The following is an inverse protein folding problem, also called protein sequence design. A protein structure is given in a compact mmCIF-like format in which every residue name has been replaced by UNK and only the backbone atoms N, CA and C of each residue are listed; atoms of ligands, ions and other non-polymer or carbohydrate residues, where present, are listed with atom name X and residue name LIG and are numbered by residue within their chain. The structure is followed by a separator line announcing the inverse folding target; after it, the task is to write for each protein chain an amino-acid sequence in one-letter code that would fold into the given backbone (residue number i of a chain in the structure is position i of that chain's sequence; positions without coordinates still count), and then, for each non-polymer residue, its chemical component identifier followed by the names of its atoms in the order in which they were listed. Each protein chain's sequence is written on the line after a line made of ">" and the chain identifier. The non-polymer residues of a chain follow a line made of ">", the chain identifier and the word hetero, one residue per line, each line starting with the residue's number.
data_IF_628964233550
#
_entry.id   IF_628964233550
#
_cell.length_a   1.000
_cell.length_b   1.000
_cell.length_c   1.000
_cell.angle_alpha   90.00
_cell.angle_beta   90.00
_cell.angle_gamma   90.00
#
_symmetry.space_group_name_H-M   'P 1'
#
loop_
_entity.id
_entity.type
_entity.pdbx_description
1 polymer ?
#
# COMPACT_ATOMS: atom_id res chain seq x y z
N UNK A 1 -6.51 -56.94 -3.38
CA UNK A 1 -5.37 -55.74 -3.50
C UNK A 1 -6.33 -54.80 -4.49
N UNK A 2 -7.08 -55.30 -5.34
CA UNK A 2 -7.97 -54.01 -5.91
C UNK A 2 -8.89 -53.05 -5.25
N UNK A 3 -9.44 -53.84 -3.76
CA UNK A 3 -10.10 -53.02 -3.14
C UNK A 3 -8.89 -52.23 -2.17
N UNK A 4 -7.97 -52.51 -1.69
CA UNK A 4 -6.82 -51.91 -1.11
C UNK A 4 -6.60 -50.49 -2.07
N UNK A 5 -5.79 -50.64 -3.67
CA UNK A 5 -5.94 -49.78 -3.83
C UNK A 5 -6.76 -48.57 -4.38
N UNK A 6 -8.07 -49.00 -4.52
CA UNK A 6 -9.13 -48.43 -4.55
C UNK A 6 -9.60 -47.53 -3.08
N UNK A 7 -9.12 -47.83 -2.14
CA UNK A 7 -9.07 -47.27 -0.82
C UNK A 7 -8.19 -46.60 -0.92
N UNK A 8 -6.81 -46.70 -1.21
CA UNK A 8 -5.55 -45.60 -1.05
C UNK A 8 -5.89 -44.59 -2.09
N UNK A 9 -6.54 -44.89 -3.31
CA UNK A 9 -6.96 -44.04 -4.23
C UNK A 9 -7.68 -42.83 -3.76
N UNK A 10 -8.63 -43.35 -3.04
CA UNK A 10 -10.17 -42.67 -2.65
C UNK A 10 -9.51 -41.40 -1.38
N UNK A 11 -8.38 -42.22 -0.71
CA UNK A 11 -7.48 -41.14 0.66
C UNK A 11 -6.66 -40.17 -0.04
N UNK A 12 -6.28 -40.38 -1.29
CA UNK A 12 -4.97 -39.59 -1.91
C UNK A 12 -5.94 -38.54 -2.70
N UNK A 13 -7.30 -38.54 -3.22
CA UNK A 13 -8.36 -38.02 -3.74
C UNK A 13 -9.05 -36.97 -2.78
N UNK A 14 -9.09 -37.55 -2.14
CA UNK A 14 -10.17 -36.98 -0.22
C UNK A 14 -8.80 -35.63 0.63
N UNK A 15 -7.14 -36.15 0.58
CA UNK A 15 -6.65 -35.46 0.70
C UNK A 15 -5.83 -34.08 -0.02
N UNK A 16 -6.46 -34.68 -1.76
CA UNK A 16 -5.87 -33.08 -2.41
C UNK A 16 -7.23 -32.34 -2.57
N UNK A 17 -8.31 -32.32 -2.38
CA UNK A 17 -9.74 -31.89 -1.79
C UNK A 17 -9.58 -31.05 -0.64
N UNK A 18 -8.68 -31.52 0.69
CA UNK A 18 -8.68 -30.73 1.62
C UNK A 18 -7.53 -29.32 1.40
N UNK A 19 -6.74 -29.68 0.82
CA UNK A 19 -5.69 -28.92 0.56
C UNK A 19 -5.80 -26.96 -0.49
N UNK A 20 -6.92 -27.37 -0.90
CA UNK A 20 -7.83 -26.06 -1.40
C UNK A 20 -8.63 -25.01 -0.65
N UNK A 21 -8.64 -25.22 0.82
CA UNK A 21 -9.42 -24.91 1.97
C UNK A 21 -8.56 -24.18 2.76
N UNK A 22 -7.49 -23.35 2.98
CA UNK A 22 -6.41 -22.43 3.84
C UNK A 22 -6.06 -21.46 3.17
N UNK A 23 -6.78 -20.46 2.96
CA UNK A 23 -6.09 -18.76 2.54
C UNK A 23 -7.57 -18.40 2.94
N UNK A 24 -8.03 -17.99 4.58
CA UNK A 24 -8.65 -16.90 4.87
C UNK A 24 -7.70 -15.80 5.85
N UNK A 25 -7.54 -14.83 4.97
CA UNK A 25 -6.92 -13.64 6.13
C UNK A 25 -7.72 -13.53 7.04
N UNK A 26 -7.25 -13.82 8.14
CA UNK A 26 -7.72 -13.38 9.40
C UNK A 26 -7.59 -11.46 8.53
N UNK A 27 -8.51 -10.71 8.86
CA UNK A 27 -8.75 -9.37 9.63
C UNK A 27 -9.01 -9.09 11.30
N UNK A 28 -7.31 -9.35 11.81
CA UNK A 28 -7.88 -8.30 13.28
C UNK A 28 -8.63 -7.54 13.15
N UNK A 29 -9.61 -7.03 13.26
CA UNK A 29 -10.56 -6.11 13.60
C UNK A 29 -10.29 -5.99 15.29
N UNK A 30 -9.06 -4.94 15.28
CA UNK A 30 -8.83 -4.44 16.88
C UNK A 30 -10.32 -3.49 16.95
N UNK A 31 -11.20 -3.42 17.64
CA UNK A 31 -11.70 -2.94 18.46
C UNK A 31 -11.37 -2.19 19.41
N UNK A 32 -10.96 -1.00 18.74
CA UNK A 32 -10.72 0.04 20.36
C UNK A 32 -11.72 0.64 20.44
N UNK A 33 -12.31 -0.29 21.40
CA UNK A 33 -13.65 1.21 22.58
C UNK A 33 -13.17 2.41 22.68
N UNK A 34 -14.44 3.19 21.55
CA UNK A 34 -14.70 4.84 21.77
C UNK A 34 -15.07 4.85 23.05
N UNK A 35 -15.23 5.39 24.05
CA UNK A 35 -15.80 6.19 25.39
C UNK A 35 -17.06 7.01 24.87
N UNK A 36 -17.74 6.87 24.58
CA UNK A 36 -18.98 8.10 24.02
C UNK A 36 -19.02 9.06 24.99
N UNK A 37 -18.52 10.08 24.24
CA UNK A 37 -19.11 11.68 24.78
C UNK A 37 -20.45 11.90 24.22
N UNK A 38 -21.50 12.34 25.27
CA UNK A 38 -23.05 12.20 25.11
C UNK A 38 -23.05 13.73 24.40
N UNK A 39 -23.27 14.45 22.91
CA UNK A 39 -23.78 15.16 22.31
C UNK A 39 -25.12 15.42 22.93
N UNK A 40 -25.67 16.36 23.98
CA UNK A 40 -27.07 17.03 23.68
C UNK A 40 -27.53 18.02 22.11
N UNK A 41 -27.82 17.67 21.42
CA UNK A 41 -28.85 17.93 20.46
C UNK A 41 -29.25 19.38 20.71
N UNK A 42 -28.61 20.33 20.69
CA UNK A 42 -29.21 21.75 20.67
C UNK A 42 -29.51 21.84 19.24
N UNK A 43 -30.52 22.11 18.73
CA UNK A 43 -31.57 22.04 17.35
C UNK A 43 -31.72 23.72 17.75
N UNK A 44 -30.91 24.12 16.26
CA UNK A 44 -30.69 25.32 15.39
C UNK A 44 -31.36 24.83 14.19
N UNK A 45 -32.83 25.88 14.73
CA UNK A 45 -34.02 25.68 13.84
C UNK A 45 -33.46 27.45 12.85
N UNK A 46 -32.79 26.71 11.59
CA UNK A 46 -32.34 27.71 10.17
C UNK A 46 -34.10 28.04 9.33
N UNK A 47 -34.39 28.85 9.72
CA UNK A 47 -35.48 29.19 8.44
C UNK A 47 -34.91 29.65 7.14
N UNK A 48 -34.71 28.81 6.15
CA UNK A 48 -34.88 29.04 4.90
C UNK A 48 -35.14 30.22 4.63
N UNK A 49 -34.80 32.09 3.83
CA UNK A 49 -35.66 32.57 3.21
C UNK A 49 -35.11 32.30 2.17
N UNK A 50 -35.96 32.07 1.17
CA UNK A 50 -36.04 32.50 -0.35
C UNK A 50 -35.51 33.78 -0.52
N UNK A 51 -34.64 33.95 -1.38
CA UNK A 51 -34.65 34.64 -2.76
C UNK A 51 -33.36 34.36 -3.80
N UNK A 52 -34.10 34.12 -5.18
CA UNK A 52 -33.65 34.70 -6.06
C UNK A 52 -32.07 33.14 -6.69
N UNK A 53 -32.93 33.18 -7.88
CA UNK A 53 -32.56 32.51 -9.18
C UNK A 53 -31.30 33.09 -9.58
N UNK A 54 -29.99 32.35 -9.66
CA UNK A 54 -28.81 33.01 -9.86
C UNK A 54 -28.23 31.46 -10.73
N UNK A 55 -28.25 31.67 -12.64
CA UNK A 55 -27.60 30.40 -13.27
C UNK A 55 -26.92 29.41 -12.90
N UNK A 56 -27.43 28.36 -13.24
CA UNK A 56 -26.89 26.89 -13.09
C UNK A 56 -25.85 26.69 -14.78
N UNK A 57 -24.79 27.53 -14.45
CA UNK A 57 -23.72 27.37 -15.02
C UNK A 57 -23.61 25.32 -15.25
N UNK A 58 -23.83 24.67 -16.37
CA UNK A 58 -22.80 23.99 -16.62
C UNK A 58 -21.64 23.60 -16.95
N UNK A 59 -21.00 22.86 -15.64
CA UNK A 59 -19.94 22.78 -15.71
C UNK A 59 -19.41 21.48 -16.85
N UNK A 60 -19.19 22.28 -17.95
CA UNK A 60 -18.35 21.18 -18.82
C UNK A 60 -16.96 21.05 -18.87
N UNK A 61 -16.44 19.62 -18.26
CA UNK A 61 -15.82 19.02 -17.77
C UNK A 61 -15.18 18.53 -18.95
N UNK A 62 -14.11 20.32 -19.56
CA UNK A 62 -12.45 20.29 -19.88
C UNK A 62 -11.39 20.61 -18.95
N UNK A 63 -11.27 19.53 -18.82
CA UNK A 63 -10.19 19.79 -17.47
C UNK A 63 -8.57 20.14 -18.32
N UNK A 64 -8.58 20.90 -18.71
CA UNK A 64 -7.55 21.51 -18.54
C UNK A 64 -7.48 22.83 -17.41
N UNK A 65 -6.44 21.77 -16.46
CA UNK A 65 -6.13 22.56 -15.66
C UNK A 65 -5.20 23.82 -15.68
N UNK A 66 -5.28 24.54 -15.84
CA UNK A 66 -4.75 25.82 -16.17
C UNK A 66 -3.34 25.81 -15.64
N UNK A 67 -2.38 25.73 -16.85
CA UNK A 67 -1.21 25.61 -16.29
C UNK A 67 -0.45 27.39 -16.34
N UNK A 68 -0.19 27.69 -14.88
CA UNK A 68 0.05 28.97 -14.92
C UNK A 68 0.08 29.34 -13.06
N UNK A 69 1.05 29.33 -12.18
CA UNK A 69 0.92 29.70 -11.38
C UNK A 69 0.65 31.16 -11.39
N UNK A 70 -0.34 31.92 -10.85
CA UNK A 70 -0.19 33.28 -11.64
C UNK A 70 0.78 33.85 -10.69
N UNK A 71 1.46 34.74 -11.46
CA UNK A 71 2.61 35.44 -11.42
C UNK A 71 1.83 37.01 -10.56
N UNK A 72 0.82 37.15 -11.19
CA UNK A 72 -0.28 38.40 -10.21
C UNK A 72 0.41 38.09 -8.98
N UNK A 73 -0.21 36.74 -8.50
CA UNK A 73 -0.31 36.45 -6.88
C UNK A 73 0.45 36.92 -5.81
N UNK A 74 1.97 36.82 -6.71
CA UNK A 74 3.29 36.98 -5.79
C UNK A 74 3.37 38.01 -5.97
N UNK A 75 3.35 38.65 -6.90
CA UNK A 75 3.37 40.09 -7.16
C UNK A 75 1.99 41.15 -6.38
N UNK A 76 1.22 40.61 -6.08
CA UNK A 76 0.67 41.09 -4.83
C UNK A 76 0.51 40.97 -3.38
N UNK A 77 1.87 40.35 -2.90
CA UNK A 77 2.46 39.81 -1.72
C UNK A 77 1.97 39.01 -1.30
N UNK A 78 0.85 37.75 -1.92
CA UNK A 78 0.46 36.76 -1.34
C UNK A 78 1.49 35.61 -1.49
N UNK A 79 1.89 34.89 -0.38
CA UNK A 79 2.83 33.45 0.21
C UNK A 79 2.13 32.28 -0.13
N UNK A 80 2.03 31.31 -1.24
CA UNK A 80 1.91 30.47 -1.86
C UNK A 80 2.78 29.28 -1.45
N UNK A 81 2.62 27.82 -1.15
CA UNK A 81 2.97 26.64 -0.79
C UNK A 81 2.48 25.80 -1.77
N UNK A 82 3.35 25.48 -2.84
CA UNK A 82 3.10 24.42 -3.73
C UNK A 82 2.74 22.96 -3.24
N UNK A 83 2.62 21.85 -3.36
CA UNK A 83 2.69 20.37 -3.32
C UNK A 83 2.25 19.94 -4.20
N UNK A 84 2.59 18.73 -4.91
CA UNK A 84 2.51 17.72 -5.78
C UNK A 84 3.11 16.39 -5.26
N UNK A 85 1.69 14.82 -5.37
CA UNK A 85 1.96 13.90 -5.50
C UNK A 85 1.76 13.21 -6.66
N UNK A 86 2.75 12.37 -7.04
CA UNK A 86 2.44 11.70 -8.52
C UNK A 86 3.19 10.29 -8.46
N UNK A 87 2.04 9.66 -8.64
CA UNK A 87 1.98 7.88 -8.38
C UNK A 87 2.18 7.62 -10.28
N UNK A 88 2.96 6.82 -10.56
CA UNK A 88 3.41 6.25 -11.88
C UNK A 88 3.66 5.31 -11.93
N UNK A 89 3.63 4.37 -12.87
CA UNK A 89 4.46 3.07 -13.55
C UNK A 89 4.95 3.14 -15.00
N UNK A 90 5.81 2.12 -14.93
CA UNK A 90 6.92 2.09 -16.04
C UNK A 90 7.41 0.77 -16.07
N UNK A 91 7.24 0.28 -17.64
CA UNK A 91 7.99 -1.01 -17.81
C UNK A 91 9.58 -1.01 -18.04
N UNK A 92 9.85 0.29 -18.19
CA UNK A 92 11.61 0.40 -18.18
C UNK A 92 11.89 1.30 -16.99
N UNK A 93 12.00 0.69 -15.99
CA UNK A 93 12.65 1.19 -14.22
C UNK A 93 13.84 2.18 -14.74
N UNK A 94 14.87 2.01 -15.47
CA UNK A 94 16.29 2.50 -15.55
C UNK A 94 16.13 3.61 -16.26
N UNK A 95 15.55 3.65 -17.49
CA UNK A 95 14.96 4.28 -18.65
C UNK A 95 14.33 5.94 -17.68
N UNK A 96 12.76 5.25 -17.23
CA UNK A 96 12.46 6.36 -16.10
C UNK A 96 12.66 7.17 -15.52
N UNK A 97 13.71 6.27 -14.39
CA UNK A 97 14.51 7.26 -13.57
C UNK A 97 15.88 7.88 -13.91
N UNK A 98 16.43 7.56 -15.23
CA UNK A 98 17.61 8.70 -16.31
C UNK A 98 16.29 10.01 -16.29
N UNK A 99 15.34 9.52 -17.35
CA UNK A 99 14.25 10.65 -17.34
C UNK A 99 13.62 11.48 -16.38
N UNK A 100 13.72 11.42 -15.53
CA UNK A 100 13.20 11.72 -14.08
C UNK A 100 14.11 12.18 -14.01
N UNK A 101 15.55 12.07 -13.65
CA UNK A 101 17.03 13.23 -13.57
C UNK A 101 17.27 13.76 -14.29
N UNK A 102 16.95 13.65 -15.44
CA UNK A 102 17.41 14.40 -16.34
C UNK A 102 16.32 15.77 -16.14
N UNK A 103 14.97 15.52 -15.85
CA UNK A 103 13.79 16.42 -15.90
C UNK A 103 13.87 16.98 -14.84
N UNK A 104 14.51 17.15 -13.91
CA UNK A 104 15.03 17.72 -12.22
C UNK A 104 16.54 18.60 -12.71
N UNK A 105 17.08 18.20 -13.01
CA UNK A 105 18.02 18.66 -13.58
C UNK A 105 17.94 20.18 -14.51
N UNK A 106 17.13 19.71 -15.32
CA UNK A 106 16.46 21.05 -16.51
C UNK A 106 15.94 21.68 -16.29
N UNK A 107 15.08 21.32 -14.94
CA UNK A 107 13.90 22.47 -14.29
C UNK A 107 14.58 23.11 -13.00
N UNK A 108 16.07 22.91 -12.68
CA UNK A 108 16.72 24.05 -11.93
C UNK A 108 16.07 23.19 -10.48
N UNK A 109 15.56 22.06 -10.93
CA UNK A 109 15.16 21.60 -9.22
C UNK A 109 16.09 20.65 -8.46
N UNK A 110 16.30 19.80 -7.59
CA UNK A 110 16.93 18.76 -6.48
C UNK A 110 16.36 17.97 -6.01
N UNK A 111 16.65 16.88 -5.72
CA UNK A 111 16.43 15.69 -5.33
C UNK A 111 17.00 15.91 -3.16
N UNK A 112 15.33 16.36 -2.47
CA UNK A 112 15.66 16.26 -1.17
C UNK A 112 15.75 14.67 -0.25
N UNK A 113 14.79 13.70 -1.20
CA UNK A 113 14.91 12.58 -0.79
C UNK A 113 15.15 11.45 -2.17
N UNK A 114 15.69 10.26 -1.91
CA UNK A 114 15.97 9.00 -3.01
C UNK A 114 15.61 7.78 -2.37
N UNK A 115 14.43 7.07 -2.46
CA UNK A 115 14.37 5.83 -1.94
C UNK A 115 14.46 5.14 -2.68
N UNK A 116 14.81 3.92 -2.77
CA UNK A 116 14.87 2.40 -3.41
C UNK A 116 14.62 1.32 -2.66
N UNK A 117 13.32 0.62 -3.19
CA UNK A 117 13.15 -1.29 -2.83
C UNK A 117 12.92 -1.64 -3.84
N UNK A 118 12.84 -3.21 -3.80
CA UNK A 118 12.92 -4.34 -4.42
C UNK A 118 11.82 -5.23 -4.04
N UNK A 119 10.45 -5.24 -4.56
CA UNK A 119 9.49 -6.20 -4.03
C UNK A 119 10.03 -7.80 -4.15
N UNK A 120 9.66 -8.73 -3.63
CA UNK A 120 9.88 -10.09 -3.82
C UNK A 120 9.62 -10.59 -4.81
N UNK A 121 9.04 -10.43 -6.07
CA UNK A 121 8.70 -10.50 -7.15
C UNK A 121 9.63 -9.90 -8.07
N UNK A 122 10.76 -9.23 -8.16
CA UNK A 122 12.05 -8.29 -8.61
C UNK A 122 11.60 -7.29 -9.22
N UNK A 123 10.18 -6.64 -9.03
CA UNK A 123 9.83 -5.51 -9.34
C UNK A 123 10.28 -4.65 -8.50
N UNK A 124 10.73 -3.11 -8.91
CA UNK A 124 11.38 -2.03 -8.61
C UNK A 124 10.39 -0.99 -8.05
N UNK A 125 10.66 -0.28 -6.49
CA UNK A 125 10.10 0.86 -6.46
C UNK A 125 11.20 1.77 -6.14
N UNK A 126 10.78 2.99 -6.55
CA UNK A 126 11.36 4.16 -5.54
C UNK A 126 10.24 5.73 -5.87
N UNK A 127 10.82 5.96 -4.45
CA UNK A 127 10.14 7.31 -4.28
C UNK A 127 10.95 8.47 -3.55
N UNK A 128 10.87 9.60 -5.05
CA UNK A 128 11.85 10.90 -4.50
C UNK A 128 11.20 11.79 -4.05
N UNK A 129 11.48 12.35 -3.51
CA UNK A 129 11.34 13.86 -3.02
C UNK A 129 11.81 14.98 -3.57
N UNK A 130 11.63 15.98 -4.66
CA UNK A 130 12.16 16.55 -5.49
C UNK A 130 11.24 18.15 -4.91
N UNK A 131 12.69 18.79 -4.66
CA UNK A 131 12.41 20.52 -4.70
C UNK A 131 12.18 21.31 -5.70
N UNK A 132 11.56 21.31 -6.23
CA UNK A 132 11.24 22.60 -7.57
C UNK A 132 10.91 24.21 -7.42
N UNK A 133 11.59 24.94 -8.49
CA UNK A 133 11.48 25.99 -8.04
C UNK A 133 9.89 26.48 -8.28
N UNK A 134 9.27 27.38 -7.37
CA UNK A 134 8.00 27.13 -7.33
C UNK A 134 7.48 27.84 -8.79
N UNK A 135 8.18 28.94 -9.35
CA UNK A 135 7.84 29.33 -10.90
C UNK A 135 7.94 27.95 -12.28
N UNK A 136 8.47 26.91 -11.78
CA UNK A 136 8.39 25.46 -13.01
C UNK A 136 7.46 24.31 -12.14
N UNK A 137 7.04 24.45 -11.08
CA UNK A 137 6.21 23.78 -10.49
C UNK A 137 5.29 22.76 -11.43
N UNK A 138 4.17 24.12 -12.36
CA UNK A 138 3.34 23.58 -13.15
C UNK A 138 4.32 23.20 -14.45
N UNK A 139 4.69 23.51 -15.01
CA UNK A 139 5.65 22.71 -15.86
C UNK A 139 6.24 22.00 -15.95
N UNK A 140 6.82 21.27 -14.63
CA UNK A 140 7.25 20.18 -13.82
C UNK A 140 6.74 18.88 -14.02
N UNK A 141 5.33 19.42 -13.31
CA UNK A 141 4.06 18.42 -12.76
C UNK A 141 3.85 17.66 -14.57
N UNK A 142 3.70 18.91 -15.86
CA UNK A 142 2.40 18.23 -16.82
C UNK A 142 4.17 17.65 -17.67
N UNK A 143 5.12 17.91 -17.65
CA UNK A 143 6.54 16.90 -18.08
C UNK A 143 6.12 15.77 -17.63
N UNK A 144 6.45 15.56 -16.00
CA UNK A 144 6.12 14.17 -15.39
C UNK A 144 5.61 13.16 -16.20
N UNK A 145 4.43 13.80 -16.28
CA UNK A 145 3.26 13.27 -16.87
C UNK A 145 3.36 12.78 -18.58
N UNK A 146 4.12 13.43 -19.00
CA UNK A 146 4.98 13.12 -21.06
C UNK A 146 6.14 11.70 -20.21
N UNK A 147 6.43 11.52 -19.64
CA UNK A 147 7.87 10.71 -18.77
C UNK A 147 7.50 9.10 -18.97
N UNK A 148 5.99 8.87 -18.03
CA UNK A 148 5.39 7.80 -17.08
C UNK A 148 4.59 8.17 -16.95
N UNK A 149 3.98 6.76 -17.25
CA UNK A 149 2.27 6.62 -17.37
C UNK A 149 1.70 7.09 -15.90
N UNK A 150 0.99 8.07 -15.89
CA UNK A 150 0.86 8.41 -14.29
C UNK A 150 -0.55 7.83 -14.02
N UNK A 151 -0.69 7.09 -12.62
CA UNK A 151 -1.89 6.66 -12.19
C UNK A 151 -3.13 7.13 -11.18
N UNK A 152 -2.05 8.58 -10.80
CA UNK A 152 -2.87 8.63 -9.59
C UNK A 152 -1.88 10.44 -9.45
N UNK A 153 -2.24 11.45 -9.50
CA UNK A 153 -2.17 13.04 -8.93
C UNK A 153 -2.82 14.16 -8.19
N UNK A 154 -1.97 14.34 -7.52
CA UNK A 154 -2.73 15.32 -6.77
C UNK A 154 -2.09 16.76 -6.42
N UNK A 155 -2.66 17.74 -6.67
CA UNK A 155 -1.91 18.92 -6.32
C UNK A 155 -2.50 20.01 -5.55
N UNK A 156 -1.30 20.83 -4.58
CA UNK A 156 -2.31 21.53 -3.55
C UNK A 156 -1.40 22.63 -3.71
N UNK A 157 -2.22 24.02 -3.45
CA UNK A 157 -1.76 24.90 -3.21
C UNK A 157 -2.60 26.07 -2.01
N UNK A 158 -1.47 26.23 -0.82
CA UNK A 158 -1.95 26.81 0.44
C UNK A 158 -1.40 27.77 0.53
N UNK A 159 -2.24 28.69 0.86
CA UNK A 159 -2.00 30.51 1.11
C UNK A 159 -1.68 30.95 2.71
N UNK A 160 -0.27 30.78 2.87
CA UNK A 160 0.40 31.06 4.07
C UNK A 160 0.57 32.81 4.27
N UNK A 161 0.16 33.65 3.59
CA UNK A 161 0.52 34.60 3.49
C UNK A 161 -0.36 35.38 4.90
N UNK A 162 -1.25 35.16 5.74
CA UNK A 162 -2.04 35.63 7.17
C UNK A 162 -0.27 34.97 8.47
N UNK A 163 -0.24 33.31 7.74
CA UNK A 163 1.03 33.17 8.74
C UNK A 163 2.39 33.49 8.80
N UNK A 164 2.58 33.38 7.47
CA UNK A 164 4.03 34.70 7.09
C UNK A 164 4.21 36.15 7.80
N UNK A 165 3.02 36.71 7.37
CA UNK A 165 3.24 38.09 8.53
C UNK A 165 2.73 38.26 9.70
N UNK A 166 2.14 37.39 9.67
CA UNK A 166 1.95 37.61 11.58
C UNK A 166 3.45 36.75 12.22
N UNK A 167 3.97 36.00 11.81
CA UNK A 167 5.31 35.65 12.13
C UNK A 167 6.43 36.65 12.10
N UNK A 168 6.34 37.12 10.64
CA UNK A 168 7.24 38.22 10.54
C UNK A 168 7.17 39.75 11.70
N UNK A 169 5.79 40.22 11.64
CA UNK A 169 5.13 40.97 13.17
C UNK A 169 5.60 41.07 14.13
N UNK A 170 5.93 39.56 14.78
CA UNK A 170 6.24 39.09 16.05
C UNK A 170 7.78 38.84 16.26
N UNK A 171 8.17 38.31 15.16
CA UNK A 171 9.81 38.77 15.03
C UNK A 171 10.38 40.04 15.36
N UNK A 172 9.85 41.02 14.35
CA UNK A 172 10.46 42.32 14.73
C UNK A 172 9.60 43.12 15.86
N UNK A 173 8.97 43.08 16.35
CA UNK A 173 8.27 43.41 17.91
C UNK A 173 9.02 42.46 19.18
N UNK A 174 9.97 41.46 18.78
CA UNK A 174 10.64 41.04 19.81
C UNK A 174 12.37 41.22 19.70
N UNK A 175 12.42 41.86 18.19
CA UNK A 175 14.00 42.01 17.74
C UNK A 175 13.51 44.04 18.59
N UNK A 176 12.76 44.53 18.41
CA UNK A 176 12.57 45.94 19.16
C UNK A 176 12.69 45.72 21.01
N UNK A 177 12.08 44.31 21.02
CA UNK A 177 11.79 43.95 22.39
C UNK A 177 13.35 44.07 22.84
N UNK A 178 14.03 43.03 22.17
CA UNK A 178 15.55 42.83 22.38
C UNK A 178 16.47 44.11 23.01
N UNK A 179 16.04 44.96 21.74
CA UNK A 179 17.08 46.21 21.80
C UNK A 179 16.57 47.29 22.86
N UNK A 180 15.77 47.11 23.29
CA UNK A 180 15.25 47.86 24.38
C UNK A 180 15.87 47.59 26.13
N UNK A 181 15.73 46.01 25.93
CA UNK A 181 15.89 44.92 27.19
C UNK A 181 17.96 45.38 26.79
N UNK A 182 18.47 45.30 25.59
CA UNK A 182 19.91 45.99 26.11
C UNK A 182 20.20 47.57 26.22
N UNK A 183 19.22 48.21 25.96
CA UNK A 183 19.42 49.84 26.55
C UNK A 183 19.12 50.03 28.02
N UNK A 184 18.28 49.46 28.68
CA UNK A 184 18.04 49.35 29.74
C UNK A 184 19.09 48.41 30.59
N UNK A 185 19.62 47.10 30.36
CA UNK A 185 20.99 46.40 30.72
C UNK A 185 22.19 47.73 30.57
N UNK A 186 22.29 48.48 30.07
CA UNK A 186 23.34 49.52 29.78
C UNK A 186 22.99 50.70 31.35
N UNK A 187 21.86 50.86 31.45
CA UNK A 187 21.60 51.87 32.65
C UNK A 187 21.05 51.24 34.06
N UNK A 188 21.44 49.58 34.22
CA UNK A 188 21.02 49.16 35.33
C UNK A 188 22.51 49.12 35.97
N UNK A 189 22.27 49.62 37.60
CA UNK A 189 23.24 49.69 38.35
C UNK A 189 23.27 48.59 39.57
N UNK A 190 21.75 47.88 39.87
CA UNK A 190 21.80 46.93 41.17
C UNK A 190 22.09 45.45 40.07
N UNK A 191 22.76 44.78 40.84
CA UNK A 191 22.98 43.79 40.63
C UNK A 191 21.90 42.44 40.37
N UNK A 192 20.46 42.82 41.37
CA UNK A 192 19.04 41.98 40.54
C UNK A 192 18.49 42.40 39.29
N UNK A 193 18.87 43.97 39.08
CA UNK A 193 18.00 44.14 37.76
C UNK A 193 18.99 43.78 36.67
N UNK A 194 20.11 43.43 36.57
CA UNK A 194 21.11 42.94 35.75
C UNK A 194 20.93 41.90 35.06
N UNK A 195 20.72 40.62 36.57
CA UNK A 195 20.11 39.31 36.09
C UNK A 195 18.83 39.02 36.00
N UNK A 196 17.90 39.85 36.40
CA UNK A 196 16.35 39.81 35.45
C UNK A 196 16.22 40.51 34.40
N UNK A 197 17.13 41.51 33.87
CA UNK A 197 17.15 41.76 32.27
C UNK A 197 18.41 41.09 31.92
N UNK A 198 19.07 40.35 32.45
CA UNK A 198 20.04 39.17 31.19
C UNK A 198 19.14 37.96 30.75
N UNK A 199 18.48 37.78 32.01
CA UNK A 199 17.48 36.16 31.90
C UNK A 199 16.26 36.69 30.71
N UNK A 200 15.44 37.74 30.77
CA UNK A 200 14.52 38.53 29.78
C UNK A 200 15.38 38.85 28.48
N UNK A 201 16.68 39.13 28.23
CA UNK A 201 17.31 38.91 27.09
C UNK A 201 17.12 37.76 26.46
N UNK A 202 18.00 36.92 27.08
CA UNK A 202 18.22 35.11 26.57
C UNK A 202 16.61 34.79 26.10
N UNK A 203 15.90 34.63 27.13
CA UNK A 203 14.68 34.63 26.63
C UNK A 203 14.05 35.02 25.09
N UNK A 204 14.34 36.30 25.13
CA UNK A 204 13.93 36.89 23.85
C UNK A 204 14.71 36.70 22.65
N UNK A 205 16.18 36.31 22.88
CA UNK A 205 17.11 35.93 21.75
C UNK A 205 16.57 34.44 21.43
N UNK A 206 15.70 33.56 22.33
CA UNK A 206 15.54 32.58 21.97
C UNK A 206 14.11 32.55 21.00
N UNK A 207 13.16 33.52 21.39
CA UNK A 207 12.34 34.03 20.73
C UNK A 207 12.40 34.52 19.16
N UNK A 208 13.41 35.63 19.34
CA UNK A 208 13.80 35.84 17.61
C UNK A 208 14.50 34.38 17.05
N UNK A 209 15.23 33.55 17.50
CA UNK A 209 16.04 32.71 17.11
C UNK A 209 14.94 31.69 15.96
N UNK A 210 13.73 31.31 17.29
CA UNK A 210 12.80 30.46 16.71
C UNK A 210 11.60 30.65 15.89
N UNK A 211 11.27 32.26 15.82
CA UNK A 211 10.20 33.06 15.02
C UNK A 211 10.96 33.23 13.74
N UNK A 212 12.98 33.42 13.46
CA UNK A 212 13.68 33.70 12.28
C UNK A 212 13.46 32.18 11.76
N UNK A 213 13.64 31.18 12.10
CA UNK A 213 13.59 30.06 12.07
C UNK A 213 12.25 29.71 11.42
N UNK A 214 11.57 30.01 11.98
CA UNK A 214 10.33 29.60 11.15
C UNK A 214 9.94 30.51 9.78
N UNK A 215 10.07 31.54 9.47
CA UNK A 215 9.84 32.82 8.35
C UNK A 215 11.15 32.01 7.46
N UNK A 216 12.31 31.96 7.62
CA UNK A 216 13.30 30.95 6.54
C UNK A 216 12.97 29.47 5.94
N UNK A 217 11.76 28.57 7.29
CA UNK A 217 11.35 27.67 6.53
C UNK A 217 10.16 28.00 5.88
N UNK A 218 9.62 28.67 6.05
CA UNK A 218 7.79 29.65 5.38
C UNK A 218 8.56 30.21 4.03
N UNK A 219 10.07 30.82 3.93
CA UNK A 219 10.92 31.31 2.50
C UNK A 219 11.01 30.41 1.38
N UNK A 220 11.58 28.90 2.38
CA UNK A 220 12.11 27.97 1.02
C UNK A 220 11.09 26.94 1.08
N UNK A 221 9.93 27.32 1.46
CA UNK A 221 8.37 26.55 0.78
C UNK A 221 7.54 27.33 0.08
N UNK A 222 7.96 28.60 0.36
CA UNK A 222 7.62 29.33 -1.52
C UNK A 222 8.03 29.35 -2.14
N UNK A 223 9.77 29.44 -2.00
CA UNK A 223 10.73 29.57 -3.25
C UNK A 223 10.70 28.22 -3.70
N UNK A 224 10.48 27.19 -3.27
CA UNK A 224 10.62 25.49 -4.14
C UNK A 224 9.23 24.65 -3.08
N UNK A 225 8.39 24.33 -4.34
CA UNK A 225 7.93 23.68 -4.06
C UNK A 225 8.03 22.14 -3.99
N UNK A 226 7.21 21.09 -3.37
CA UNK A 226 7.77 20.02 -3.09
C UNK A 226 7.19 19.41 -3.88
N UNK A 227 7.32 18.15 -5.03
CA UNK A 227 6.83 17.28 -5.81
C UNK A 227 7.36 16.00 -5.29
N UNK A 228 6.22 15.03 -4.49
CA UNK A 228 6.62 13.75 -4.52
C UNK A 228 6.60 13.09 -5.28
N UNK A 229 7.07 11.77 -6.09
CA UNK A 229 7.38 11.04 -7.48
C UNK A 229 7.65 9.70 -7.00
N UNK A 230 6.03 8.82 -6.63
CA UNK A 230 6.38 7.45 -6.67
C UNK A 230 6.46 6.29 -7.97
N UNK A 231 7.62 6.20 -8.11
CA UNK A 231 7.88 5.46 -9.53
C UNK A 231 7.24 3.81 -8.86
N UNK A 232 6.75 3.19 -9.98
CA UNK A 232 6.75 1.98 -9.99
C UNK A 232 6.76 1.15 -10.99
N UNK A 233 7.63 -0.12 -10.70
CA UNK A 233 8.18 -1.14 -12.17
C UNK A 233 6.74 -1.94 -12.20
N UNK A 234 6.28 -2.29 -13.36
CA UNK A 234 4.74 -3.04 -13.86
C UNK A 234 5.29 -4.20 -14.90
N UNK A 235 4.57 -5.04 -14.70
CA UNK A 235 4.70 -5.97 -16.42
C UNK A 235 3.92 -5.30 -16.87
N UNK A 236 2.46 -4.40 -16.73
CA UNK A 236 1.69 -3.80 -17.69
C UNK A 236 0.76 -2.63 -17.15
N UNK A 237 0.67 -1.49 -17.57
CA UNK A 237 -0.02 -0.14 -17.37
C UNK A 237 -0.86 -0.53 -16.74
N UNK A 238 -1.20 0.02 -15.95
CA UNK A 238 -2.24 0.02 -15.51
C UNK A 238 -3.65 1.16 -16.49
N UNK A 239 -5.05 0.63 -16.58
CA UNK A 239 -5.93 1.49 -17.13
C UNK A 239 -5.66 1.36 -18.98
N UNK A 240 -4.66 0.78 -19.22
CA UNK A 240 -4.20 0.95 -20.72
C UNK A 240 -5.26 -0.30 -21.03
N UNK A 241 -5.97 -1.09 -21.27
CA UNK A 241 -7.29 -1.71 -21.62
C UNK A 241 -7.93 -1.05 -21.98
N UNK A 242 -8.63 -0.55 -22.77
CA UNK A 242 -9.93 0.00 -23.26
C UNK A 242 -10.74 -0.85 -22.22
N UNK A 243 -11.88 -0.40 -21.33
CA UNK A 243 -12.76 -0.67 -20.58
C UNK A 243 -13.66 -1.90 -21.89
N UNK A 244 -14.01 -2.67 -21.21
CA UNK A 244 -14.77 -3.73 -22.90
C UNK A 244 -16.14 -3.24 -22.59
N UNK A 245 -16.25 -2.71 -23.86
CA UNK A 245 -17.71 -1.89 -24.16
C UNK A 245 -18.66 -2.66 -24.38
N UNK A 246 -18.38 -4.07 -24.59
CA UNK A 246 -19.38 -5.59 -25.20
C UNK A 246 -18.92 -6.43 -24.21
N UNK A 247 -20.20 -7.08 -24.23
CA UNK A 247 -20.35 -8.87 -23.23
C UNK A 247 -19.32 -9.69 -24.10
N UNK A 248 -19.08 -9.56 -25.08
CA UNK A 248 -18.64 -10.57 -25.90
C UNK A 248 -16.76 -10.22 -25.98
N UNK A 249 -17.06 -8.97 -25.85
CA UNK A 249 -15.23 -8.39 -25.37
C UNK A 249 -14.84 -8.49 -24.12
N UNK A 250 -15.94 -8.76 -23.22
CA UNK A 250 -15.75 -9.19 -21.50
C UNK A 250 -15.51 -10.36 -21.44
N UNK A 251 -16.22 -11.48 -22.12
CA UNK A 251 -15.97 -12.81 -22.33
C UNK A 251 -14.55 -13.44 -23.17
N UNK A 252 -14.14 -12.46 -24.73
CA UNK A 252 -12.93 -13.05 -25.00
C UNK A 252 -12.15 -12.65 -24.11
N UNK A 253 -11.50 -11.49 -23.42
CA UNK A 253 -10.80 -11.11 -22.25
C UNK A 253 -10.63 -12.20 -20.96
N UNK A 254 -11.99 -12.47 -20.58
CA UNK A 254 -11.82 -13.41 -19.36
C UNK A 254 -10.92 -14.76 -19.71
N UNK A 255 -11.51 -15.07 -21.24
CA UNK A 255 -11.40 -16.48 -21.96
C UNK A 255 -9.81 -16.56 -22.08
N UNK A 256 -9.03 -15.02 -22.70
CA UNK A 256 -8.02 -14.98 -22.85
C UNK A 256 -6.78 -15.09 -21.30
N UNK A 257 -7.36 -14.23 -20.42
CA UNK A 257 -6.50 -14.13 -19.18
C UNK A 257 -6.78 -15.67 -18.22
N UNK A 258 -7.99 -16.26 -18.46
CA UNK A 258 -8.27 -17.84 -18.07
C UNK A 258 -7.02 -18.29 -18.73
N UNK A 259 -6.72 -18.34 -20.24
CA UNK A 259 -5.63 -19.16 -20.55
C UNK A 259 -4.20 -19.10 -20.32
N UNK A 260 -3.76 -17.53 -20.29
CA UNK A 260 -2.69 -16.73 -19.85
C UNK A 260 -2.43 -17.61 -18.55
N UNK A 261 -3.45 -17.44 -17.25
CA UNK A 261 -3.21 -18.44 -15.75
C UNK A 261 -2.90 -19.53 -15.96
N UNK A 262 -3.92 -20.14 -16.51
CA UNK A 262 -3.10 -21.75 -17.45
C UNK A 262 -2.09 -21.67 -17.56
N UNK A 263 -1.70 -21.02 -18.71
CA UNK A 263 -0.27 -21.31 -18.62
C UNK A 263 1.03 -20.78 -17.66
N UNK A 264 0.69 -20.03 -16.82
CA UNK A 264 1.26 -19.64 -15.90
C UNK A 264 1.32 -20.98 -14.88
N UNK A 265 0.16 -21.32 -14.53
CA UNK A 265 -0.17 -22.59 -13.60
C UNK A 265 0.66 -23.73 -14.52
N UNK A 266 0.63 -23.57 -15.30
CA UNK A 266 2.02 -24.89 -16.20
C UNK A 266 3.16 -24.85 -15.74
N UNK A 267 3.70 -23.32 -16.01
CA UNK A 267 4.77 -23.76 -15.77
C UNK A 267 5.50 -23.33 -14.16
N UNK A 268 4.43 -22.66 -13.40
CA UNK A 268 4.63 -22.78 -12.31
C UNK A 268 4.93 -24.29 -11.63
N UNK A 269 3.87 -25.57 -12.19
CA UNK A 269 3.54 -26.72 -11.87
C UNK A 269 5.05 -27.18 -12.48
N UNK A 270 5.90 -27.09 -13.34
CA UNK A 270 6.90 -27.81 -14.28
C UNK A 270 8.23 -27.07 -13.39
N UNK A 271 8.30 -25.83 -13.10
CA UNK A 271 9.18 -25.43 -12.10
C UNK A 271 8.88 -26.18 -10.36
N UNK A 272 7.86 -26.46 -9.96
CA UNK A 272 7.63 -26.98 -8.65
C UNK A 272 7.83 -28.57 -9.06
N UNK A 273 7.84 -29.27 -9.82
CA UNK A 273 8.06 -30.62 -10.34
C UNK A 273 9.37 -30.43 -10.60
N UNK A 274 10.17 -29.57 -10.91
CA UNK A 274 11.65 -29.71 -10.87
C UNK A 274 12.27 -29.43 -9.72
N UNK A 275 11.63 -28.28 -9.19
CA UNK A 275 12.08 -28.67 -7.53
C UNK A 275 12.21 -30.22 -6.21
N UNK A 276 11.02 -30.47 -6.54
CA UNK A 276 10.12 -31.01 -5.87
C UNK A 276 10.90 -32.85 -6.13
N UNK A 277 11.46 -33.08 -7.36
CA UNK A 277 11.40 -34.29 -7.92
C UNK A 277 12.36 -35.00 -7.20
N UNK A 278 13.62 -34.88 -6.20
CA UNK A 278 14.13 -35.60 -5.17
C UNK A 278 13.00 -35.86 -4.18
N UNK A 279 12.47 -35.26 -3.32
CA UNK A 279 10.71 -35.60 -2.91
C UNK A 279 10.26 -36.66 -3.14
N UNK A 280 9.63 -36.60 -4.20
CA UNK A 280 8.49 -37.63 -4.69
C UNK A 280 9.39 -38.89 -5.18
N UNK A 281 10.37 -38.69 -5.21
CA UNK A 281 11.46 -40.46 -5.33
C UNK A 281 11.85 -40.76 -3.79
N UNK A 282 12.16 -39.54 -2.99
CA UNK A 282 12.47 -40.51 -1.49
C UNK A 282 11.11 -41.15 -1.10
N UNK A 283 9.47 -40.33 -1.82
CA UNK A 283 8.33 -40.58 -1.07
C UNK A 283 7.89 -41.79 -1.69
N UNK A 284 7.81 -41.85 -3.03
CA UNK A 284 8.05 -43.03 -3.56
C UNK A 284 8.46 -44.24 -3.28
N UNK A 285 9.48 -44.20 -2.52
CA UNK A 285 10.43 -45.32 -2.26
C UNK A 285 9.87 -45.68 -0.61
N UNK A 286 9.93 -44.52 0.01
CA UNK A 286 8.61 -45.03 1.68
C UNK A 286 7.85 -45.88 0.88
N UNK A 287 7.35 -45.57 0.06
CA UNK A 287 5.53 -46.22 -0.19
C UNK A 287 5.88 -47.91 -0.31
N UNK A 288 6.75 -47.73 -1.47
CA UNK A 288 7.34 -48.84 -2.04
C UNK A 288 7.80 -50.06 -0.90
N UNK A 289 8.42 -49.44 -0.09
CA UNK A 289 9.19 -50.36 1.27
C UNK A 289 7.79 -50.49 2.03
N UNK A 290 6.66 -49.51 2.46
CA UNK A 290 5.87 -49.74 3.34
C UNK A 290 4.81 -51.22 2.75
N UNK A 291 4.75 -51.10 1.00
CA UNK A 291 3.94 -52.08 0.87
C UNK A 291 4.67 -53.56 0.82
N UNK A 292 6.05 -53.45 0.48
CA UNK A 292 6.86 -54.27 0.35
C UNK A 292 7.01 -54.54 1.92
N UNK A 293 7.22 -53.91 2.81
CA UNK A 293 7.14 -54.69 4.51
C UNK A 293 5.39 -55.14 4.80
N UNK A 294 4.53 -54.44 4.48
CA UNK A 294 3.01 -55.09 4.81
C UNK A 294 3.12 -56.54 4.05
N UNK A 295 3.10 -56.71 2.78
CA UNK A 295 3.31 -57.99 1.89
C UNK A 295 4.31 -58.88 2.49
N UNK A 296 5.12 -58.79 3.45
CA UNK A 296 6.21 -59.41 3.96
C UNK A 296 5.06 -60.16 5.57
N UNK A 297 4.59 -58.87 5.76
CA UNK A 297 3.98 -59.25 7.08
C UNK A 297 3.00 -60.46 7.09
N UNK A 298 1.95 -60.14 6.15
CA UNK A 298 0.74 -60.59 5.82
C UNK A 298 1.37 -62.47 5.04
N UNK A 299 2.70 -62.24 4.72
CA UNK A 299 3.25 -63.88 4.27
C UNK A 299 3.37 -64.52 5.51
N UNK A 300 3.47 -63.75 6.66
CA UNK A 300 4.31 -64.54 7.54
C UNK A 300 3.00 -65.45 8.40
N UNK A 301 1.58 -64.81 8.35
CA UNK A 301 0.56 -65.55 9.19
C UNK A 301 0.21 -66.53 8.10
N UNK A 302 0.31 -67.46 7.69
CA UNK A 302 -0.26 -68.58 7.97
C UNK A 302 -0.97 -69.21 8.98
N UNK A 303 -2.32 -68.99 9.09
CA UNK A 303 -2.41 -70.10 10.26
C UNK A 303 -3.09 -70.99 10.36
N UNK A 304 -2.50 -71.86 11.44
CA UNK A 304 -2.70 -72.92 11.64
C UNK A 304 -4.28 -74.11 11.49
N UNK A 305 -4.27 -74.22 10.28
CA UNK A 305 -5.52 -75.30 9.83
C UNK A 305 -5.69 -76.45 10.83
N UNK A 306 -6.58 -75.90 11.74
CA UNK A 306 -7.35 -76.97 12.81
C UNK A 306 -8.00 -78.11 12.27
N UNK A 307 -7.41 -78.88 12.31
CA UNK A 307 -7.84 -80.27 11.72
C UNK A 307 -9.45 -80.77 12.18
N UNK A 308 -9.97 -80.83 11.13
CA UNK A 308 -11.53 -81.23 11.63
C UNK A 308 -11.37 -83.30 11.47
N UNK A 309 -11.19 -83.56 13.06
CA UNK A 309 -11.47 -84.80 13.71
C UNK A 309 -13.10 -85.35 13.14
N UNK A 310 -12.87 -86.45 12.12
CA UNK A 310 -14.10 -87.28 12.00
C UNK A 310 -14.26 -87.98 13.03
N UNK A 311 -15.49 -88.08 13.68
CA UNK A 311 -16.15 -88.95 14.13
C UNK A 311 -17.26 -89.64 13.13
N UNK A 312 -16.88 -91.07 12.98
CA UNK A 312 -17.85 -92.36 12.50
C UNK A 312 -18.93 -92.45 13.78
N UNK A 313 -20.11 -92.94 13.26
CA UNK A 313 -21.00 -94.35 14.02
C UNK A 313 -22.68 -93.44 13.86
N UNK A 314 -22.95 -94.42 12.83
CA UNK A 314 -24.23 -95.60 12.56
C UNK A 314 -24.93 -95.42 13.72
N UNK A 315 -25.71 -95.95 13.81
CA UNK A 315 -27.79 -95.75 12.86
C UNK A 315 -28.48 -96.31 14.07
N UNK A 316 -29.75 -95.99 13.87
CA UNK A 316 -30.99 -96.32 14.15
C UNK A 316 -32.10 -95.63 14.49
N UNK A 317 -33.58 -95.42 13.27
CA UNK A 317 -34.37 -96.52 13.28
C UNK A 317 -35.35 -95.46 14.22
N UNK A 318 -36.31 -94.89 14.11
CA UNK A 318 -37.83 -95.98 14.01
C UNK A 318 -38.78 -94.74 14.34
N UNK A 319 -39.38 -94.20 13.30
CA UNK A 319 -41.27 -94.01 13.38
C UNK A 319 -41.46 -92.86 14.41
N UNK A 320 -42.50 -92.01 13.69
CA UNK A 320 -43.72 -92.18 13.49
C UNK A 320 -44.23 -90.88 13.12
N UNK A 321 -45.01 -90.67 12.36
CA UNK A 321 -46.50 -89.81 11.91
C UNK A 321 -47.43 -89.90 13.04
N UNK A 322 -48.52 -89.61 13.24
CA UNK A 322 -48.90 -87.99 12.58
C UNK A 322 -49.77 -86.93 13.09
N UNK A 323 -50.27 -86.10 12.26
CA UNK A 323 -51.24 -85.10 12.76
C UNK A 323 -51.42 -84.20 13.73
N UNK A 324 -51.81 -82.94 13.36
CA UNK A 324 -52.85 -82.05 13.08
C UNK A 324 -52.21 -80.76 12.58
#
# INVERSE_FOLDING_TARGET
>A
MKKIVSLLLALVLALSLAACGAKSAGSDTMTGGYNGYDSTKEDYDFTATDDEAGDTGAWNGDGQVGSGIDKSLSERGVKMIYSAYIEMQTLSYEQAAEDIAALVERSGAYFEQKDFSSYSNGYRHASYTVRVPAEQFADFCAQVGTLCHVTWQSDSAEDISEQYYDTQSRLKTAQIKLARLQELLKKAENMEDIITIESAISETEYEIERLSGTVRRYDALVDYATVTLELNEVYRLSGTEDAPKSFGEKLGNAFRDGLAAVAEGLENFALWLAYSWLGILIFAAAVFAAVKLIGRLRRGRKLPKLGRKKKNAEPSADETKPEE
#
